data_IF_547393237354
#
_entry.id   IF_547393237354
#
_cell.length_a   1.000
_cell.length_b   1.000
_cell.length_c   1.000
_cell.angle_alpha   90.00
_cell.angle_beta   90.00
_cell.angle_gamma   90.00
#
_symmetry.space_group_name_H-M   'P 1'
#
loop_
_entity.id
_entity.type
_entity.pdbx_description
1 polymer ?
#
# COMPACT_ATOMS: atom_id res chain seq x y z
N UNK A 1 -32.41 -18.89 15.44
CA UNK A 1 -32.03 -18.17 14.74
C UNK A 1 -30.63 -17.82 14.48
N UNK A 2 -30.24 -18.19 13.27
CA UNK A 2 -28.93 -18.26 12.22
C UNK A 2 -28.55 -16.84 12.85
N UNK A 3 -27.33 -16.78 13.73
CA UNK A 3 -26.58 -15.39 13.42
C UNK A 3 -26.11 -15.70 12.57
N UNK A 4 -25.87 -14.15 11.22
CA UNK A 4 -25.06 -14.17 9.93
C UNK A 4 -24.37 -13.28 11.14
N UNK A 5 -22.87 -14.33 11.66
CA UNK A 5 -21.45 -13.67 11.86
C UNK A 5 -20.86 -13.33 10.35
N UNK A 6 -20.68 -12.22 9.67
CA UNK A 6 -20.48 -11.55 8.84
C UNK A 6 -19.29 -10.56 10.11
N UNK A 7 -17.97 -11.73 10.09
CA UNK A 7 -17.03 -11.17 10.37
C UNK A 7 -16.47 -10.60 10.11
N UNK A 8 -16.75 -9.01 10.57
CA UNK A 8 -16.68 -7.82 9.83
C UNK A 8 -15.13 -7.15 10.31
N UNK A 9 -14.21 -7.54 9.49
CA UNK A 9 -12.72 -7.88 9.43
C UNK A 9 -12.04 -6.34 10.19
N UNK A 10 -11.79 -6.26 11.07
CA UNK A 10 -10.82 -4.82 11.81
C UNK A 10 -11.95 -3.95 11.76
N UNK A 11 -11.29 -2.92 13.28
CA UNK A 11 -11.75 -1.81 13.03
C UNK A 11 -10.79 -0.76 12.19
N UNK A 12 -11.40 0.65 11.74
CA UNK A 12 -10.14 1.35 10.77
C UNK A 12 -8.99 1.35 11.31
N UNK A 13 -9.29 1.59 12.35
CA UNK A 13 -7.39 1.79 12.91
C UNK A 13 -6.66 0.78 12.46
N UNK A 14 -7.28 -0.46 12.89
CA UNK A 14 -6.31 -1.58 12.38
C UNK A 14 -6.24 -1.69 10.97
N UNK A 15 -6.77 -1.09 10.11
CA UNK A 15 -6.94 -1.63 8.41
C UNK A 15 -5.63 -0.45 8.17
N UNK A 16 -5.88 0.83 9.13
CA UNK A 16 -5.12 2.47 8.62
C UNK A 16 -3.60 1.70 9.28
N UNK A 17 -3.60 0.90 10.32
CA UNK A 17 -2.11 0.35 10.83
C UNK A 17 -1.31 -0.69 10.32
N UNK A 18 -2.44 -1.45 9.77
CA UNK A 18 -1.37 -2.66 8.50
C UNK A 18 -1.82 -1.70 6.98
N UNK A 19 -2.53 -1.03 6.64
CA UNK A 19 -1.97 -0.37 5.65
C UNK A 19 -0.63 0.42 5.93
N UNK A 20 -0.69 1.32 6.80
CA UNK A 20 0.62 2.25 6.73
C UNK A 20 2.17 1.27 6.38
N UNK A 21 1.83 0.26 7.10
CA UNK A 21 3.19 -1.21 7.55
C UNK A 21 3.00 -1.70 5.97
N UNK A 22 2.21 -1.80 5.51
CA UNK A 22 2.48 -2.89 3.66
C UNK A 22 2.68 -1.46 2.70
N UNK A 23 2.16 -0.06 3.08
CA UNK A 23 2.55 0.66 2.23
C UNK A 23 3.81 1.35 2.01
N UNK A 24 4.68 1.22 3.05
CA UNK A 24 6.20 1.65 3.77
C UNK A 24 6.93 0.76 3.22
N UNK A 25 6.20 -0.49 3.11
CA UNK A 25 7.52 -1.80 3.07
C UNK A 25 7.21 -1.61 0.94
N UNK A 26 5.95 -1.14 0.82
CA UNK A 26 5.83 -1.29 -0.95
C UNK A 26 6.88 -0.13 -1.34
N UNK A 27 6.81 1.06 -0.84
CA UNK A 27 7.64 1.79 -1.13
C UNK A 27 9.24 1.99 -0.98
N UNK A 28 9.75 1.18 -0.35
CA UNK A 28 11.03 0.39 0.08
C UNK A 28 11.05 -0.79 -0.52
N UNK A 29 10.46 -0.98 -1.58
CA UNK A 29 10.46 -2.42 -2.15
C UNK A 29 12.11 -2.64 -2.86
N UNK A 30 12.90 -1.62 -3.04
CA UNK A 30 14.41 -1.47 -3.72
C UNK A 30 15.02 -1.62 -2.39
N UNK A 31 14.95 -1.75 -0.96
CA UNK A 31 15.66 -2.27 0.62
C UNK A 31 14.94 -3.65 0.81
N UNK A 32 14.04 -4.28 0.24
CA UNK A 32 13.82 -5.77 1.00
C UNK A 32 13.86 -6.81 0.03
N UNK A 33 13.99 -8.21 0.83
CA UNK A 33 13.81 -9.11 -0.19
C UNK A 33 12.68 -9.52 -0.85
N UNK A 34 12.42 -10.36 -1.90
CA UNK A 34 10.91 -11.19 -1.97
C UNK A 34 10.38 -11.74 -0.72
N UNK A 35 10.95 -12.28 0.14
CA UNK A 35 10.58 -12.80 0.79
C UNK A 35 9.91 -12.14 2.06
N UNK A 36 10.51 -11.18 2.37
CA UNK A 36 9.67 -10.14 3.14
C UNK A 36 8.80 -9.51 2.42
N UNK A 37 8.83 -8.98 1.38
CA UNK A 37 7.57 -8.90 0.51
C UNK A 37 6.56 -9.52 -0.02
N UNK A 38 6.65 -10.60 -0.20
CA UNK A 38 5.30 -11.41 -0.09
C UNK A 38 4.30 -11.87 0.16
N UNK A 39 4.81 -11.67 1.99
CA UNK A 39 3.03 -11.97 2.52
C UNK A 39 2.47 -10.60 2.81
N UNK A 40 2.75 -9.10 2.41
CA UNK A 40 2.25 -8.29 2.07
C UNK A 40 1.68 -7.92 0.83
N UNK A 41 1.64 -8.66 -0.33
CA UNK A 41 0.91 -8.39 -1.53
C UNK A 41 0.41 -9.51 -1.99
N UNK A 42 -0.47 -9.51 -2.74
CA UNK A 42 -1.23 -10.58 -3.34
C UNK A 42 -2.18 -10.44 -5.19
N UNK A 43 -2.50 -10.98 -5.81
CA UNK A 43 -2.62 -10.69 -7.23
C UNK A 43 -1.95 -10.03 -8.14
N UNK A 44 -2.49 -9.32 -8.91
CA UNK A 44 -1.58 -8.64 -9.88
C UNK A 44 -0.71 -7.50 -9.23
N UNK A 45 -0.98 -6.76 -8.34
CA UNK A 45 0.40 -6.24 -7.52
C UNK A 45 1.49 -7.36 -7.24
N UNK A 46 1.12 -8.50 -6.68
CA UNK A 46 2.23 -8.99 -6.55
C UNK A 46 3.71 -9.44 -7.65
N UNK A 47 3.08 -9.67 -8.42
CA UNK A 47 3.18 -9.54 -9.73
C UNK A 47 4.42 -8.09 -10.19
N UNK A 48 3.76 -7.47 -10.37
CA UNK A 48 4.32 -6.52 -10.80
C UNK A 48 5.46 -5.78 -9.53
N UNK A 49 5.39 -6.40 -8.72
CA UNK A 49 6.37 -6.03 -7.47
C UNK A 49 7.77 -7.18 -7.31
N UNK A 50 7.58 -8.21 -7.69
CA UNK A 50 8.18 -9.27 -8.31
C UNK A 50 8.78 -8.91 -9.61
N UNK A 51 8.29 -8.49 -10.69
CA UNK A 51 9.19 -8.02 -11.86
C UNK A 51 9.81 -6.84 -11.59
N UNK A 52 9.74 -5.88 -10.76
CA UNK A 52 10.26 -4.67 -10.90
C UNK A 52 11.98 -5.02 -9.78
N UNK A 53 11.43 -6.15 -8.80
CA UNK A 53 12.42 -6.10 -8.22
C UNK A 53 13.43 -7.17 -8.87
N UNK A 54 13.34 -7.74 -9.61
CA UNK A 54 14.11 -8.48 -10.40
C UNK A 54 14.77 -7.39 -11.57
N UNK A 55 14.64 -6.35 -11.52
CA UNK A 55 14.87 -5.63 -12.73
C UNK A 55 15.85 -4.55 -12.40
N UNK A 56 15.39 -3.84 -11.16
CA UNK A 56 16.08 -2.59 -10.59
C UNK A 56 17.26 -3.31 -9.49
N UNK A 57 18.42 -2.54 -9.92
CA UNK A 57 20.00 -2.70 -9.28
C UNK A 57 19.64 -1.33 -8.50
N UNK A 58 18.76 -0.25 -9.24
CA UNK A 58 19.03 1.00 -9.13
C UNK A 58 18.51 1.15 -7.01
N UNK A 59 19.54 2.47 -6.51
CA UNK A 59 19.08 3.40 -5.65
C UNK A 59 17.52 3.79 -6.33
N UNK A 60 16.89 4.01 -4.98
CA UNK A 60 15.80 4.64 -5.35
C UNK A 60 15.98 6.52 -5.74
N UNK A 61 15.47 7.41 -6.66
CA UNK A 61 15.98 8.53 -6.82
C UNK A 61 15.13 9.34 -6.29
N UNK A 62 13.82 8.86 -4.96
CA UNK A 62 13.40 9.58 -4.05
C UNK A 62 13.41 9.01 -3.17
N UNK A 63 13.38 9.98 -1.80
CA UNK A 63 13.26 9.72 -0.21
C UNK A 63 12.09 10.06 0.10
N UNK A 64 11.25 8.92 1.01
CA UNK A 64 10.33 9.08 1.42
C UNK A 64 10.32 9.85 2.64
N UNK A 65 9.50 11.19 2.73
CA UNK A 65 9.33 12.12 3.55
C UNK A 65 8.45 11.48 4.40
N UNK A 66 7.07 11.44 4.13
CA UNK A 66 6.29 11.40 4.80
C UNK A 66 5.21 10.35 4.08
N UNK A 67 3.97 9.35 4.68
CA UNK A 67 3.01 8.61 4.76
C UNK A 67 1.91 8.86 5.24
N UNK A 68 0.92 9.36 5.15
CA UNK A 68 -0.09 9.60 5.70
C UNK A 68 -1.54 8.59 4.81
N UNK A 69 -2.01 8.29 6.05
CA UNK A 69 -3.55 7.72 5.35
C UNK A 69 -4.83 8.50 5.61
N UNK A 70 -5.07 8.99 4.25
CA UNK A 70 -5.99 10.28 4.32
C UNK A 70 -7.76 9.93 4.82
N UNK A 71 -7.90 8.81 4.18
CA UNK A 71 -8.88 8.04 4.10
C UNK A 71 -9.10 6.74 4.21
N UNK A 72 -9.91 5.96 4.81
CA UNK A 72 -10.31 4.84 4.06
C UNK A 72 -11.86 3.84 4.28
N UNK A 73 -12.42 2.53 3.82
CA UNK A 73 -13.48 1.87 4.39
C UNK A 73 -12.96 0.53 3.72
N UNK A 74 -14.44 0.05 4.48
CA UNK A 74 -14.34 -1.47 4.24
C UNK A 74 -15.53 -1.79 2.64
N UNK A 75 -15.07 -3.00 1.74
CA UNK A 75 -15.60 -3.17 0.34
C UNK A 75 -16.29 -4.59 1.02
N UNK A 76 -17.27 -4.79 0.15
CA UNK A 76 -17.66 -6.48 0.35
C UNK A 76 -16.20 -7.65 -0.10
N UNK A 77 -17.01 -8.83 0.82
CA UNK A 77 -15.82 -9.64 -0.11
C UNK A 77 -14.46 -9.86 1.21
N UNK A 78 -14.47 -9.37 2.29
CA UNK A 78 -12.91 -8.90 2.84
C UNK A 78 -12.27 -8.15 2.24
N UNK A 79 -12.47 -6.76 1.01
CA UNK A 79 -11.59 -5.41 0.60
C UNK A 79 -11.96 -4.70 1.59
N UNK A 80 -10.85 -3.90 0.95
CA UNK A 80 -10.75 -2.55 1.70
C UNK A 80 -10.63 -1.22 0.49
N UNK A 81 -10.37 -0.04 0.90
CA UNK A 81 -10.02 0.60 -0.03
C UNK A 81 -9.33 1.58 1.15
N UNK A 82 -8.13 2.22 1.06
CA UNK A 82 -7.67 3.38 1.82
C UNK A 82 -6.65 4.25 0.90
N UNK A 83 -6.55 5.99 1.16
CA UNK A 83 -6.17 6.54 0.09
C UNK A 83 -5.13 7.15 0.93
N UNK A 84 -3.98 7.00 0.99
CA UNK A 84 -2.59 7.43 1.02
C UNK A 84 -1.59 8.31 0.36
N UNK A 85 -1.24 9.31 1.41
CA UNK A 85 -0.31 10.53 0.60
C UNK A 85 0.54 10.28 1.16
N UNK A 86 1.47 10.57 -0.04
CA UNK A 86 3.13 10.25 0.34
C UNK A 86 3.23 11.95 -0.18
N UNK A 87 4.49 11.93 0.61
CA UNK A 87 5.20 13.22 0.24
C UNK A 87 6.57 12.48 -0.04
N UNK A 88 7.48 13.15 -0.95
CA UNK A 88 8.97 13.20 -1.28
C UNK A 88 9.68 13.53 -1.50
N UNK A 89 10.89 13.29 -1.41
CA UNK A 89 12.33 14.68 -1.75
C UNK A 89 13.60 13.81 -2.69
N UNK A 90 13.79 14.33 -3.74
CA UNK A 90 14.41 14.00 -4.62
C UNK A 90 16.07 13.11 -3.79
N UNK A 91 16.61 12.66 -4.25
CA UNK A 91 17.65 12.29 -3.22
C UNK A 91 19.21 13.06 -4.08
N UNK A 92 19.14 13.41 -5.20
CA UNK A 92 20.11 13.94 -6.03
C UNK A 92 20.47 15.31 -5.81
N UNK A 93 19.57 16.31 -5.27
CA UNK A 93 19.28 17.56 -5.48
C UNK A 93 18.74 18.46 -4.45
N UNK A 94 17.79 17.64 -3.39
CA UNK A 94 17.40 17.68 -2.71
C UNK A 94 16.08 19.19 -2.39
N UNK A 95 16.23 19.44 -4.10
CA UNK A 95 15.54 21.07 -4.54
C UNK A 95 13.94 20.18 -4.83
N UNK A 96 13.93 19.23 -5.63
CA UNK A 96 12.48 18.80 -5.86
C UNK A 96 11.70 18.17 -4.90
N UNK A 97 10.82 18.53 -4.18
CA UNK A 97 9.62 17.82 -3.49
C UNK A 97 8.56 18.02 -4.40
N UNK A 98 7.91 17.02 -3.86
CA UNK A 98 6.21 16.31 -4.76
C UNK A 98 5.37 15.16 -2.99
N UNK A 99 4.05 15.45 -4.27
CA UNK A 99 3.53 14.84 -3.20
C UNK A 99 2.47 13.76 -4.16
N UNK A 100 1.81 12.80 -3.97
CA UNK A 100 1.29 11.85 -4.60
C UNK A 100 0.04 11.24 -3.79
N UNK A 101 -1.27 11.38 -4.08
CA UNK A 101 -2.32 10.57 -3.86
C UNK A 101 -2.33 9.41 -4.52
N UNK A 102 -2.45 8.32 -3.75
CA UNK A 102 -2.27 7.30 -4.44
C UNK A 102 -4.67 6.10 -3.28
N UNK A 103 -4.85 5.79 -4.11
CA UNK A 103 -6.00 4.62 -3.86
C UNK A 103 -5.25 3.56 -3.75
N UNK A 104 -5.19 2.40 -2.55
CA UNK A 104 -4.70 1.10 -2.49
C UNK A 104 -6.03 0.16 -2.26
N UNK A 105 -6.30 -1.05 -2.77
CA UNK A 105 -7.06 -1.62 -2.55
C UNK A 105 -6.14 -3.21 -2.06
N UNK A 106 -6.71 -2.92 -0.26
CA UNK A 106 -6.38 -4.28 0.26
C UNK A 106 -7.42 -5.42 0.58
N UNK A 107 -6.71 -6.68 0.36
CA UNK A 107 -7.55 -7.83 0.76
C UNK A 107 -6.97 -8.31 1.94
N UNK A 108 -8.06 -8.57 3.12
CA UNK A 108 -7.80 -9.65 3.82
C UNK A 108 -7.95 -11.26 3.22
N UNK A 109 -6.77 -11.49 3.80
CA UNK A 109 -6.46 -13.49 3.51
C UNK A 109 -5.72 -13.93 5.07
N UNK A 110 -6.57 -14.77 5.18
CA UNK A 110 -6.37 -15.56 6.57
C UNK A 110 -6.00 -14.74 7.73
N UNK A 111 -6.87 -13.58 8.13
CA UNK A 111 -7.21 -12.28 8.74
C UNK A 111 -6.01 -11.58 8.69
N UNK A 112 -5.15 -11.61 7.83
CA UNK A 112 -3.79 -10.25 7.02
C UNK A 112 -4.01 -9.68 6.04
N UNK A 113 -4.19 -8.49 5.90
CA UNK A 113 -4.15 -7.67 5.09
C UNK A 113 -2.98 -7.22 3.72
N UNK A 114 -3.44 -7.24 2.84
CA UNK A 114 -2.14 -7.42 2.06
C UNK A 114 -3.14 -6.42 0.97
N UNK A 115 -1.78 -5.83 0.06
CA UNK A 115 -1.96 -4.75 -0.95
C UNK A 115 -2.14 -5.84 -2.20
N UNK A 116 -3.41 -5.54 -3.23
CA UNK A 116 -3.60 -6.21 -4.37
C UNK A 116 -3.86 -5.12 -5.50
N UNK A 117 -4.26 -3.96 -5.49
CA UNK A 117 -3.97 -3.32 -6.53
C UNK A 117 -3.89 -1.51 -6.27
N UNK A 118 -3.66 -0.82 -7.05
CA UNK A 118 -2.98 0.52 -6.66
C UNK A 118 -3.55 1.31 -7.88
N UNK A 119 -4.31 2.80 -7.76
CA UNK A 119 -4.95 3.26 -8.91
C UNK A 119 -3.96 4.46 -8.31
N UNK A 120 -4.17 5.88 -9.07
CA UNK A 120 -3.61 6.87 -8.61
C UNK A 120 -4.90 7.55 -8.61
N UNK A 121 -5.15 8.76 -7.54
CA UNK A 121 -6.01 9.41 -7.72
C UNK A 121 -6.00 10.80 -8.26
N UNK A 122 -6.77 10.87 -9.43
CA UNK A 122 -6.34 12.13 -10.13
C UNK A 122 -6.96 13.24 -9.10
N UNK A 123 -6.55 14.89 -9.06
CA UNK A 123 -7.19 15.58 -8.32
C UNK A 123 -8.63 15.71 -8.66
N UNK A 124 -9.14 15.98 -8.17
CA UNK A 124 -10.61 16.54 -8.53
C UNK A 124 -10.26 17.40 -8.76
N UNK A 125 -10.80 18.27 -10.08
CA UNK A 125 -10.53 20.20 -10.08
C UNK A 125 -11.56 20.42 -9.54
#
# INVERSE_FOLDING_TARGET
MQENGTDRTGMPEDLERAAGEILLAIWHWNYVDWEAMEPLVTGPMAKLLRANMAESEEAPSRTLCELAISDSGFLEDGFAWVRAVYTWQETDDGACEGSETMVWTLKNEDGRWKACSVGRSIPQM
#
